data_IF_448966467611
#
_entry.id   IF_448966467611
#
_cell.length_a   1.000
_cell.length_b   1.000
_cell.length_c   1.000
_cell.angle_alpha   90.00
_cell.angle_beta   90.00
_cell.angle_gamma   90.00
#
_symmetry.space_group_name_H-M   'P 1'
#
loop_
_entity.id
_entity.type
_entity.pdbx_description
1 polymer ?
#
# COMPACT_ATOMS: atom_id res chain seq x y z
N UNK A 1 10.01 -11.49 -6.66
CA UNK A 1 9.15 -11.59 -7.95
C UNK A 1 9.12 -10.21 -8.53
N UNK A 2 9.22 -8.57 -7.85
CA UNK A 2 9.30 -7.72 -8.48
C UNK A 2 10.70 -7.45 -8.92
N UNK A 3 11.31 -8.12 -8.93
CA UNK A 3 13.36 -8.26 -10.01
C UNK A 3 12.99 -8.90 -10.47
N UNK A 4 12.03 -9.87 -10.50
CA UNK A 4 12.26 -11.01 -11.77
C UNK A 4 11.43 -10.40 -12.64
N UNK A 5 10.77 -9.89 -12.77
CA UNK A 5 9.64 -9.52 -13.87
C UNK A 5 9.59 -7.92 -14.27
N UNK A 6 10.17 -7.21 -13.17
CA UNK A 6 9.98 -5.41 -12.86
C UNK A 6 9.00 -4.91 -12.91
N UNK A 7 9.20 -4.19 -12.22
CA UNK A 7 8.36 -3.13 -11.77
C UNK A 7 7.24 -2.73 -12.60
N UNK A 8 7.59 -2.27 -14.05
CA UNK A 8 6.20 -1.70 -14.90
C UNK A 8 5.18 -3.11 -14.44
N UNK A 9 5.64 -4.37 -14.23
CA UNK A 9 4.71 -5.41 -14.57
C UNK A 9 3.51 -5.85 -13.17
N UNK A 10 4.16 -5.11 -12.56
CA UNK A 10 3.72 -5.72 -10.66
C UNK A 10 3.07 -4.55 -10.41
N UNK A 11 1.63 -4.44 -9.73
CA UNK A 11 1.01 -4.25 -9.34
C UNK A 11 0.73 -4.49 -7.95
N UNK A 12 0.85 -3.60 -6.98
CA UNK A 12 0.44 -4.18 -4.99
C UNK A 12 -0.40 -3.34 -5.16
N UNK A 13 -1.37 -5.04 -4.24
CA UNK A 13 -2.48 -4.61 -3.90
C UNK A 13 -2.47 -5.09 -2.09
N UNK A 14 -3.47 -4.55 -1.26
CA UNK A 14 -3.39 -4.42 0.19
C UNK A 14 -4.33 -5.86 0.46
N UNK A 15 -5.26 -6.24 -0.15
CA UNK A 15 -6.34 -6.83 0.25
C UNK A 15 -6.83 -6.71 1.73
N UNK A 16 -7.03 -5.56 2.18
CA UNK A 16 -7.32 -4.71 3.01
C UNK A 16 -9.11 -5.01 3.26
N UNK A 17 -9.30 -5.53 4.36
CA UNK A 17 -10.57 -5.99 5.13
C UNK A 17 -10.84 -4.54 5.91
N UNK A 18 -12.24 -4.07 6.54
CA UNK A 18 -12.99 -3.35 7.43
C UNK A 18 -12.35 -3.52 8.07
N UNK A 19 -11.28 -4.82 8.62
CA UNK A 19 -10.54 -4.25 10.06
C UNK A 19 -8.53 -3.93 10.21
N UNK A 20 -8.65 -3.46 8.49
CA UNK A 20 -7.03 -2.54 8.17
C UNK A 20 -6.97 -1.48 9.40
N UNK A 21 -6.06 -1.53 9.95
CA UNK A 21 -5.81 -0.22 10.86
C UNK A 21 -6.48 0.05 11.95
N UNK A 22 -7.30 -1.21 12.40
CA UNK A 22 -8.74 -1.12 13.74
C UNK A 22 -7.78 -1.43 14.69
N UNK A 23 -6.48 -2.45 14.83
CA UNK A 23 -6.17 -3.60 15.60
C UNK A 23 -6.64 -4.35 15.89
N UNK A 24 -6.35 -5.20 16.91
CA UNK A 24 -7.42 -7.01 17.37
C UNK A 24 -8.82 -6.82 17.64
N UNK A 25 -9.49 -7.54 17.36
CA UNK A 25 -10.97 -7.73 17.62
C UNK A 25 -11.51 -8.58 16.60
N UNK A 26 -12.83 -7.93 17.10
CA UNK A 26 -13.76 -9.17 16.70
C UNK A 26 -14.61 -8.36 15.12
N UNK A 27 -14.91 -8.47 14.29
CA UNK A 27 -15.09 -7.79 12.81
C UNK A 27 -16.09 -8.73 11.96
N UNK A 28 -16.51 -7.65 10.78
CA UNK A 28 -17.51 -8.69 9.94
C UNK A 28 -16.77 -8.10 8.77
N UNK A 29 -17.11 -9.26 7.80
CA UNK A 29 -16.54 -8.79 6.07
C UNK A 29 -18.26 -9.74 5.90
N UNK A 30 -19.03 -8.99 5.40
CA UNK A 30 -20.65 -8.89 4.55
C UNK A 30 -21.13 -9.64 6.09
N UNK A 31 -21.80 -11.10 5.58
CA UNK A 31 -21.95 -11.77 6.95
C UNK A 31 -21.40 -12.55 7.66
N UNK A 32 -20.34 -12.94 7.21
CA UNK A 32 -19.13 -13.49 7.72
C UNK A 32 -18.39 -13.11 9.23
N UNK A 33 -18.38 -14.07 9.78
CA UNK A 33 -17.36 -13.19 11.63
C UNK A 33 -16.03 -13.39 11.00
N UNK A 34 -15.12 -12.22 11.21
CA UNK A 34 -14.19 -12.30 10.98
C UNK A 34 -13.20 -11.96 12.85
N UNK A 35 -11.99 -12.93 13.12
CA UNK A 35 -11.25 -12.82 14.52
C UNK A 35 -10.09 -11.88 13.85
N UNK A 36 -9.55 -10.92 14.37
CA UNK A 36 -8.20 -10.25 14.48
C UNK A 36 -7.41 -10.81 15.45
N UNK A 37 -6.21 -11.13 15.22
CA UNK A 37 -5.08 -11.75 16.67
C UNK A 37 -4.03 -11.46 15.92
N UNK A 38 -3.02 -10.75 16.65
CA UNK A 38 -1.91 -10.20 16.62
C UNK A 38 -1.57 -9.71 15.15
N UNK A 39 -2.56 -9.12 14.46
CA UNK A 39 -2.95 -8.50 13.10
C UNK A 39 -2.89 -9.37 12.28
N UNK A 40 -3.58 -10.81 12.26
CA UNK A 40 -4.14 -11.67 11.81
C UNK A 40 -5.30 -11.67 11.55
N UNK A 41 -6.17 -11.48 10.58
CA UNK A 41 -7.86 -11.82 10.31
C UNK A 41 -7.89 -13.14 9.70
N UNK A 42 -8.57 -13.66 10.32
CA UNK A 42 -9.43 -15.30 9.82
C UNK A 42 -10.69 -15.20 10.30
N UNK A 43 -11.31 -16.22 9.57
CA UNK A 43 -12.89 -16.19 10.02
C UNK A 43 -12.90 -17.12 11.23
N UNK A 44 -13.98 -16.49 11.93
CA UNK A 44 -14.12 -16.67 13.15
C UNK A 44 -14.60 -18.35 13.45
N UNK A 45 -13.70 -18.91 14.47
CA UNK A 45 -13.72 -20.58 14.34
C UNK A 45 -12.97 -20.97 13.40
N UNK A 46 -12.09 -20.81 12.24
CA UNK A 46 -11.90 -21.47 11.10
C UNK A 46 -10.19 -20.99 11.48
N UNK A 47 -9.56 -21.69 10.85
CA UNK A 47 -7.98 -20.92 10.36
C UNK A 47 -7.82 -20.54 9.04
N UNK A 48 -8.85 -20.24 8.29
CA UNK A 48 -9.09 -19.57 7.39
C UNK A 48 -8.61 -18.15 6.96
N UNK A 49 -7.22 -17.57 6.29
CA UNK A 49 -7.45 -16.38 6.12
C UNK A 49 -8.32 -15.03 5.62
N UNK A 50 -8.91 -14.12 6.40
CA UNK A 50 -9.81 -13.46 5.74
C UNK A 50 -9.77 -12.20 4.94
N UNK A 51 -8.63 -12.09 4.60
CA UNK A 51 -7.83 -11.30 4.05
C UNK A 51 -6.87 -10.46 5.08
N UNK A 52 -6.78 -9.04 4.05
CA UNK A 52 -5.45 -8.35 4.89
C UNK A 52 -5.50 -7.04 6.34
N UNK A 53 -5.23 -6.89 7.26
CA UNK A 53 -5.07 -5.95 8.16
C UNK A 53 -4.25 -5.14 7.81
N UNK A 54 -3.46 -5.04 6.78
CA UNK A 54 -1.87 -4.68 6.02
C UNK A 54 -2.74 -2.87 5.51
N UNK A 55 -2.24 -1.72 6.28
CA UNK A 55 -2.50 -0.79 5.23
C UNK A 55 -1.26 -0.37 4.00
N UNK A 56 -1.80 0.93 3.05
CA UNK A 56 -1.09 0.56 2.18
C UNK A 56 0.42 1.41 2.21
N UNK A 57 0.13 2.14 2.93
CA UNK A 57 1.41 2.67 3.92
C UNK A 57 2.19 1.96 4.59
N UNK A 58 1.75 0.91 4.91
CA UNK A 58 2.92 -0.09 5.87
C UNK A 58 3.42 -1.32 4.78
N UNK A 59 2.39 -1.35 3.37
CA UNK A 59 3.21 -2.51 2.31
C UNK A 59 3.62 -1.43 1.37
N UNK A 60 3.53 -0.29 1.51
CA UNK A 60 4.86 0.62 0.80
C UNK A 60 6.41 0.30 1.09
N UNK A 61 6.12 0.42 3.03
CA UNK A 61 6.93 0.58 3.76
C UNK A 61 8.04 -0.97 3.29
N UNK A 62 7.06 -2.09 3.54
CA UNK A 62 7.65 -3.48 3.27
C UNK A 62 8.48 -3.61 1.71
N UNK A 63 7.64 -3.19 0.60
CA UNK A 63 8.15 -2.77 -0.34
C UNK A 63 9.71 -2.50 -0.70
N UNK A 64 9.47 -1.53 0.00
CA UNK A 64 10.60 -0.52 -0.15
C UNK A 64 12.22 -1.19 0.72
N UNK A 65 11.23 -1.54 1.91
CA UNK A 65 12.49 -2.10 2.99
C UNK A 65 13.05 -3.73 2.71
N UNK A 66 12.29 -4.26 1.06
CA UNK A 66 12.98 -5.94 0.49
C UNK A 66 14.27 -5.30 -0.43
N UNK A 67 14.34 -4.38 -0.81
CA UNK A 67 16.18 -3.94 -1.24
C UNK A 67 16.95 -3.39 -0.69
N UNK A 68 16.57 -3.32 0.38
CA UNK A 68 17.65 -1.99 1.41
C UNK A 68 18.71 -2.86 2.20
N UNK A 69 19.88 -3.35 1.00
CA UNK A 69 20.88 -4.61 1.66
C UNK A 69 22.10 -3.56 0.86
N UNK A 70 22.03 -2.64 0.40
CA UNK A 70 23.40 -1.41 0.21
C UNK A 70 22.42 0.10 -0.26
N UNK A 71 23.59 0.83 0.28
CA UNK A 71 23.48 2.05 -0.17
C UNK A 71 22.55 2.62 -1.55
N UNK A 72 23.48 1.56 -2.53
CA UNK A 72 22.67 2.29 -4.25
C UNK A 72 21.47 1.70 -4.48
N UNK A 73 20.99 0.49 -3.68
CA UNK A 73 19.56 -0.32 -3.89
C UNK A 73 18.63 0.34 -2.85
N UNK A 74 18.85 1.14 -2.32
CA UNK A 74 17.66 1.86 -1.17
C UNK A 74 16.96 2.87 -2.68
N UNK A 75 17.54 3.62 -3.13
CA UNK A 75 16.70 4.86 -4.18
C UNK A 75 16.20 4.01 -5.39
N UNK A 76 16.57 2.91 -5.83
CA UNK A 76 16.28 1.63 -6.93
C UNK A 76 14.61 0.98 -6.46
N UNK A 77 15.32 0.73 -4.85
CA UNK A 77 13.97 0.13 -3.92
C UNK A 77 13.12 1.04 -3.89
N UNK A 78 13.53 2.05 -3.67
CA UNK A 78 11.95 3.41 -3.24
C UNK A 78 11.44 3.39 -4.68
N UNK A 79 11.94 3.98 -5.94
CA UNK A 79 11.59 3.72 -7.14
C UNK A 79 10.78 2.98 -7.58
N UNK A 80 11.07 1.47 -7.79
CA UNK A 80 10.28 0.62 -7.52
C UNK A 80 9.11 0.45 -6.93
N UNK A 81 9.53 1.21 -5.52
CA UNK A 81 7.98 0.75 -4.43
C UNK A 81 7.14 1.71 -4.85
N UNK A 82 7.12 2.77 -5.07
CA UNK A 82 6.42 4.12 -5.79
C UNK A 82 5.65 3.69 -7.25
N UNK A 83 6.69 2.86 -8.24
CA UNK A 83 6.72 2.45 -9.53
C UNK A 83 5.40 1.34 -9.13
N UNK A 84 5.29 0.44 -8.27
CA UNK A 84 4.35 -0.87 -8.13
C UNK A 84 3.17 -0.58 -7.40
N UNK A 85 3.21 0.96 -6.20
CA UNK A 85 2.01 1.09 -5.40
C UNK A 85 1.01 2.39 -6.40
N UNK A 86 1.79 2.52 -7.39
CA UNK A 86 0.78 4.61 -7.81
C UNK A 86 1.07 3.93 -9.67
N UNK A 87 2.23 3.84 -9.96
CA UNK A 87 2.13 3.99 -11.76
C UNK A 87 1.46 3.08 -12.29
N UNK A 88 2.22 1.92 -11.70
CA UNK A 88 1.70 0.41 -12.92
C UNK A 88 0.44 0.14 -11.81
N UNK A 89 -0.45 -0.02 -11.25
CA UNK A 89 -1.85 0.47 -10.80
C UNK A 89 -2.60 1.09 -11.51
N UNK A 90 -2.31 2.31 -11.78
CA UNK A 90 -3.39 3.53 -12.37
C UNK A 90 -3.13 2.97 -14.06
N UNK A 91 -2.08 2.51 -14.22
CA UNK A 91 -2.10 1.98 -15.72
C UNK A 91 -2.73 0.81 -16.35
N UNK A 92 -2.22 -0.28 -15.42
CA UNK A 92 -2.98 -1.46 -15.29
C UNK A 92 -4.66 -1.59 -15.31
N UNK A 93 -5.40 0.17 -15.16
CA UNK A 93 -6.68 0.46 -14.79
C UNK A 93 -7.25 1.16 -15.73
N UNK A 94 -5.80 1.89 -16.98
CA UNK A 94 -6.31 2.47 -17.91
C UNK A 94 -6.45 4.23 -17.11
N UNK A 95 -6.33 4.20 -15.95
CA UNK A 95 -6.69 5.89 -15.52
C UNK A 95 -5.34 6.48 -15.90
N UNK A 96 -6.10 7.72 -16.48
CA UNK A 96 -5.12 9.27 -16.87
C UNK A 96 -5.16 10.26 -16.04
N UNK A 97 -3.41 10.85 -15.85
CA UNK A 97 -3.77 12.21 -15.25
C UNK A 97 -3.43 11.66 -13.65
N UNK A 98 -3.27 10.59 -13.34
CA UNK A 98 -3.03 10.33 -11.83
C UNK A 98 -1.77 9.28 -12.41
N UNK A 99 -1.39 8.54 -10.64
CA UNK A 99 -0.08 7.49 -10.46
C UNK A 99 1.55 7.97 -10.28
N UNK A 100 1.47 9.56 -11.02
CA UNK A 100 2.63 10.06 -10.93
C UNK A 100 2.70 11.84 -10.31
N UNK A 101 3.94 12.44 -10.17
CA UNK A 101 3.51 13.63 -9.55
C UNK A 101 4.31 14.31 -11.61
N UNK A 102 3.48 14.81 -12.08
CA UNK A 102 3.73 15.50 -13.29
C UNK A 102 2.56 16.73 -13.94
N UNK A 103 3.57 17.60 -14.23
CA UNK A 103 2.47 18.95 -14.96
C UNK A 103 1.26 18.19 -15.68
N UNK A 104 -0.51 18.66 -15.49
CA UNK A 104 -1.79 18.15 -15.74
C UNK A 104 -2.18 16.99 -15.18
N UNK A 105 -0.97 16.37 -14.09
CA UNK A 105 -1.55 15.21 -13.12
C UNK A 105 -2.47 15.79 -12.30
N UNK A 106 -3.52 15.11 -11.60
CA UNK A 106 -3.99 15.38 -10.43
C UNK A 106 -3.43 15.80 -9.45
N UNK A 107 -3.53 16.88 -8.46
CA UNK A 107 -2.39 16.81 -7.53
C UNK A 107 -2.83 16.15 -6.30
N UNK A 108 -2.28 14.49 -6.56
CA UNK A 108 -2.65 13.43 -5.38
C UNK A 108 -1.37 13.06 -4.64
N UNK A 109 -0.94 13.80 -3.62
CA UNK A 109 0.06 13.16 -3.20
C UNK A 109 0.45 12.93 -1.49
N UNK A 110 1.25 12.14 -1.56
CA UNK A 110 1.59 11.36 0.21
C UNK A 110 2.82 12.06 0.32
N UNK A 111 3.06 12.77 1.19
CA UNK A 111 4.30 13.33 2.06
C UNK A 111 4.94 12.44 3.00
N UNK A 112 6.40 12.07 2.83
CA UNK A 112 6.86 10.81 3.61
C UNK A 112 8.09 11.33 4.25
N UNK A 113 8.52 10.98 5.92
CA UNK A 113 9.43 11.64 6.53
C UNK A 113 10.10 10.59 6.26
N UNK A 114 11.66 10.04 6.79
CA UNK A 114 13.19 9.37 6.60
C UNK A 114 12.76 8.03 6.93
N UNK A 115 11.55 7.64 7.77
CA UNK A 115 11.35 6.02 8.03
C UNK A 115 10.08 5.76 7.11
N UNK A 116 9.72 6.64 6.10
CA UNK A 116 9.10 6.51 5.12
C UNK A 116 7.05 6.38 5.81
N UNK A 117 7.30 7.41 6.73
CA UNK A 117 5.80 7.23 7.52
C UNK A 117 4.85 8.63 7.04
N UNK A 118 3.99 8.40 6.86
CA UNK A 118 3.08 9.91 6.18
C UNK A 118 3.05 10.54 7.15
N UNK A 119 3.20 11.83 6.73
CA UNK A 119 3.15 13.37 7.34
C UNK A 119 2.44 14.16 6.97
N UNK A 120 2.02 14.19 5.65
CA UNK A 120 0.97 15.11 5.04
C UNK A 120 0.40 13.93 3.66
N UNK A 121 -0.94 14.43 3.58
CA UNK A 121 -1.36 13.52 2.20
C UNK A 121 -2.39 14.94 1.63
N UNK A 122 -2.33 15.26 0.15
CA UNK A 122 -2.99 16.05 -0.43
C UNK A 122 -4.02 15.22 -1.63
N UNK A 123 -4.93 15.22 -2.07
CA UNK A 123 -6.31 14.99 -2.49
C UNK A 123 -6.71 15.63 -3.37
N UNK A 124 -6.61 16.02 -4.80
CA UNK A 124 -7.16 17.14 -5.44
C UNK A 124 -7.12 18.23 -5.27
N UNK A 125 -5.61 18.73 -4.76
CA UNK A 125 -5.30 19.77 -4.43
C UNK A 125 -5.79 20.43 -2.85
N UNK A 126 -6.09 19.48 -1.93
CA UNK A 126 -6.69 19.98 -0.59
C UNK A 126 -6.22 18.76 0.36
N UNK A 127 -4.97 19.32 1.28
CA UNK A 127 -4.85 18.81 2.07
C UNK A 127 -5.64 18.36 3.06
N UNK A 128 -5.13 16.73 3.07
CA UNK A 128 -6.27 16.23 4.38
C UNK A 128 -5.82 15.81 5.45
N UNK A 129 -4.61 15.18 5.49
CA UNK A 129 -3.58 15.61 6.67
C UNK A 129 -2.26 15.94 6.25
N UNK A 130 -1.73 16.79 7.64
CA UNK A 130 -0.88 17.03 7.56
C UNK A 130 -0.52 18.13 8.77
#
# INVERSE_FOLDING_TARGET
MIEAVGPDRVAVVTDAIAAAGCGDGAFRLGTMPIEVESSVARVAGASTLAGSTTTMDQLFRTVAGLGSKSDSAGDVALAAAVQVTSATPARALGLTGVGRLAAGYAANLVVLDRDLRVTAVMVNDDWRVG
#
